data_IF_348684344841
#
_entry.id   IF_348684344841
#
_cell.length_a   1.000
_cell.length_b   1.000
_cell.length_c   1.000
_cell.angle_alpha   90.00
_cell.angle_beta   90.00
_cell.angle_gamma   90.00
#
_symmetry.space_group_name_H-M   'P 1'
#
loop_
_entity.id
_entity.type
_entity.pdbx_description
1 polymer ?
#
# COMPACT_ATOMS: atom_id res chain seq x y z
N UNK A 1 -10.13 7.37 16.32
CA UNK A 1 -10.42 9.02 15.74
C UNK A 1 -10.60 8.90 14.03
N UNK A 2 -10.71 9.32 13.18
CA UNK A 2 -11.22 9.51 11.85
C UNK A 2 -9.98 9.51 11.22
N UNK A 3 -8.58 9.83 11.35
CA UNK A 3 -7.53 10.11 10.92
C UNK A 3 -6.31 8.71 10.54
N UNK A 4 -6.15 8.87 8.99
CA UNK A 4 -5.82 8.07 8.38
C UNK A 4 -4.44 8.11 7.61
N UNK A 5 -3.62 7.59 7.49
CA UNK A 5 -2.54 7.12 6.94
C UNK A 5 -3.18 6.73 4.91
N UNK A 6 -2.66 8.10 3.87
CA UNK A 6 -3.03 7.20 2.80
C UNK A 6 -1.90 6.57 1.87
N UNK A 7 -2.59 5.61 1.18
CA UNK A 7 -1.37 4.35 -0.15
C UNK A 7 -0.72 5.48 -0.43
N UNK A 8 0.80 4.65 -0.63
CA UNK A 8 1.90 5.26 -1.26
C UNK A 8 2.88 5.71 0.22
N UNK A 9 2.50 6.05 0.97
CA UNK A 9 3.85 5.69 2.26
C UNK A 9 3.93 4.70 2.92
N UNK A 10 3.57 3.66 3.53
CA UNK A 10 3.81 2.42 3.68
C UNK A 10 3.13 1.07 2.18
N UNK A 11 4.36 1.04 1.22
CA UNK A 11 3.49 0.53 0.56
C UNK A 11 4.02 -0.99 0.70
N UNK A 12 4.68 -1.23 1.53
CA UNK A 12 4.93 -2.58 1.98
C UNK A 12 5.03 -3.20 2.64
N UNK A 13 3.77 -2.16 3.66
CA UNK A 13 3.71 -2.81 5.25
C UNK A 13 4.99 -3.06 5.86
N UNK A 14 6.14 -2.07 5.58
CA UNK A 14 7.22 -2.11 6.94
C UNK A 14 6.93 -1.55 8.48
N UNK A 15 5.52 -0.25 8.13
CA UNK A 15 5.71 0.90 9.41
C UNK A 15 4.06 0.65 9.83
N UNK A 16 3.25 -0.32 9.55
CA UNK A 16 1.84 -0.29 10.13
C UNK A 16 1.68 -0.64 11.57
N UNK A 17 2.90 -0.92 12.19
CA UNK A 17 2.57 -0.75 14.16
C UNK A 17 3.44 0.62 14.14
N UNK A 18 4.21 1.36 13.95
CA UNK A 18 4.31 2.39 14.03
C UNK A 18 3.56 3.39 13.70
N UNK A 19 3.00 3.65 12.76
CA UNK A 19 1.94 4.38 12.18
C UNK A 19 0.75 4.58 13.12
N UNK A 20 0.40 3.39 13.50
CA UNK A 20 -0.70 3.01 14.75
C UNK A 20 -0.01 3.67 16.30
N UNK A 21 0.87 3.51 16.27
CA UNK A 21 1.69 4.17 17.60
C UNK A 21 1.45 5.70 17.25
N UNK A 22 1.80 6.34 16.24
CA UNK A 22 1.65 7.42 15.68
C UNK A 22 0.51 8.05 16.34
N UNK A 23 -0.88 7.53 16.41
CA UNK A 23 -2.08 7.87 16.73
C UNK A 23 -2.99 7.47 15.31
N UNK A 24 -2.55 7.08 14.14
CA UNK A 24 -3.35 7.13 12.98
C UNK A 24 -3.95 5.48 13.25
N UNK A 25 -5.19 5.68 12.95
CA UNK A 25 -6.53 4.96 13.31
C UNK A 25 -6.76 4.32 11.78
N UNK A 26 -6.44 4.46 10.76
CA UNK A 26 -6.64 3.48 9.68
C UNK A 26 -5.14 3.74 9.09
N UNK A 27 -5.31 2.88 8.32
CA UNK A 27 -3.71 2.44 7.49
C UNK A 27 -3.68 2.20 5.97
N UNK A 28 -3.97 2.69 4.97
CA UNK A 28 -3.65 1.70 4.10
C UNK A 28 -2.39 1.47 3.10
N UNK A 29 -2.22 0.43 3.12
CA UNK A 29 -0.84 -0.08 2.58
C UNK A 29 -1.04 0.14 0.97
N UNK A 30 0.35 -0.13 0.21
CA UNK A 30 0.48 0.07 -1.08
C UNK A 30 0.61 1.25 -1.96
N UNK A 31 0.04 1.00 -3.08
CA UNK A 31 -0.37 0.23 -3.96
C UNK A 31 0.80 -0.56 -4.06
N UNK A 32 -0.17 -2.21 -3.75
CA UNK A 32 0.83 -3.52 -4.14
C UNK A 32 0.35 -4.18 -5.34
N UNK A 33 1.30 -4.46 -5.99
CA UNK A 33 1.33 -5.19 -7.75
C UNK A 33 1.05 -7.01 -7.27
N UNK A 34 0.57 -7.28 -8.52
CA UNK A 34 0.98 -9.45 -8.47
C UNK A 34 2.69 -9.27 -8.05
N UNK A 35 3.27 -8.68 -9.43
CA UNK A 35 4.36 -9.30 -9.19
C UNK A 35 5.54 -7.70 -8.72
N UNK A 36 6.45 -8.34 -8.77
CA UNK A 36 7.87 -7.31 -7.60
C UNK A 36 7.89 -6.22 -8.69
N UNK A 37 8.11 -4.75 -8.74
CA UNK A 37 8.26 -4.30 -9.73
C UNK A 37 9.23 -3.40 -8.96
N UNK A 38 10.32 -2.89 -9.97
CA UNK A 38 11.04 -1.18 -8.79
C UNK A 38 10.61 0.38 -9.03
N UNK A 39 9.15 0.39 -10.12
CA UNK A 39 8.82 1.64 -10.20
C UNK A 39 9.76 2.14 -11.04
N UNK A 40 9.48 3.48 -11.34
CA UNK A 40 10.42 4.64 -12.55
C UNK A 40 11.75 4.55 -11.84
N UNK A 41 12.64 4.77 -12.98
CA UNK A 41 14.08 5.18 -12.32
C UNK A 41 14.30 6.56 -11.11
N UNK A 42 15.38 6.88 -10.21
CA UNK A 42 15.23 7.93 -9.40
C UNK A 42 15.88 9.49 -10.36
N UNK A 43 15.43 10.12 -10.34
CA UNK A 43 14.97 11.02 -9.01
C UNK A 43 13.26 11.00 -9.18
N UNK A 44 12.58 10.49 -8.29
CA UNK A 44 11.42 10.54 -8.81
C UNK A 44 10.03 10.66 -7.57
N UNK A 45 10.77 11.92 -6.69
CA UNK A 45 10.30 11.93 -5.86
C UNK A 45 10.50 13.36 -5.24
N UNK A 46 9.70 14.82 -5.40
CA UNK A 46 10.51 16.51 -5.40
C UNK A 46 9.42 16.91 -4.36
N UNK A 47 9.58 17.41 -3.34
CA UNK A 47 9.01 18.31 -2.28
C UNK A 47 9.23 19.89 -2.65
N UNK A 48 8.06 20.52 -2.79
CA UNK A 48 7.94 21.69 -2.99
C UNK A 48 7.42 22.57 -2.05
N UNK A 49 8.47 23.30 -1.09
CA UNK A 49 8.22 23.97 0.67
C UNK A 49 7.83 24.80 0.26
N UNK A 50 7.83 25.83 -0.69
CA UNK A 50 7.19 27.04 -0.79
C UNK A 50 5.20 26.75 -1.61
N UNK A 51 5.01 25.98 -1.90
CA UNK A 51 3.72 25.54 -2.05
C UNK A 51 3.29 24.66 -1.28
N UNK A 52 4.04 24.12 -0.24
CA UNK A 52 3.23 22.76 0.40
C UNK A 52 3.15 21.81 -0.30
N UNK A 53 3.98 21.48 -1.33
CA UNK A 53 3.43 20.14 -2.26
C UNK A 53 4.33 19.33 -2.43
N UNK A 54 4.06 17.90 -3.12
CA UNK A 54 4.95 16.99 -3.43
C UNK A 54 4.76 16.47 -5.36
N UNK A 55 5.52 16.28 -5.77
CA UNK A 55 5.59 15.74 -7.15
C UNK A 55 6.15 14.45 -7.03
N UNK A 56 5.61 13.38 -6.70
CA UNK A 56 6.00 11.97 -7.26
C UNK A 56 5.72 11.23 -8.65
N UNK A 57 6.41 10.68 -8.86
CA UNK A 57 6.31 9.66 -10.80
C UNK A 57 6.66 8.28 -10.11
N UNK A 58 6.33 7.57 -8.85
CA UNK A 58 7.00 6.51 -8.78
C UNK A 58 6.84 5.41 -9.66
N UNK A 59 5.57 5.00 -9.90
CA UNK A 59 5.23 3.99 -10.89
C UNK A 59 4.76 2.78 -10.29
N UNK A 60 3.93 2.77 -9.05
CA UNK A 60 3.96 1.72 -8.44
C UNK A 60 5.39 0.62 -7.75
N UNK A 61 6.41 1.08 -7.28
CA UNK A 61 7.86 0.13 -6.86
C UNK A 61 6.43 -0.81 -5.78
N UNK A 62 6.89 -1.87 -6.05
CA UNK A 62 6.24 -2.68 -5.21
C UNK A 62 7.24 -3.97 -4.68
N UNK A 63 7.16 -5.03 -3.91
CA UNK A 63 7.59 -6.11 -3.69
C UNK A 63 6.93 -7.40 -4.06
N UNK A 64 6.04 -7.08 -4.52
CA UNK A 64 4.59 -7.98 -4.88
C UNK A 64 3.98 -8.39 -4.13
N UNK A 65 2.88 -9.14 -4.21
CA UNK A 65 1.69 -9.65 -3.57
C UNK A 65 2.17 -10.86 -2.68
N UNK A 66 3.15 -11.53 -3.04
CA UNK A 66 3.39 -12.74 -2.01
C UNK A 66 4.88 -12.08 -0.73
N UNK A 67 5.28 -11.31 -0.98
CA UNK A 67 6.39 -10.95 0.02
C UNK A 67 5.57 -9.59 1.06
N UNK A 68 4.47 -9.20 0.70
CA UNK A 68 3.59 -8.19 1.22
C UNK A 68 2.94 -9.01 1.88
N UNK A 69 2.15 -9.58 1.53
CA UNK A 69 1.74 -10.62 2.48
C UNK A 69 1.69 -11.25 3.19
N UNK A 70 3.47 -11.98 2.84
CA UNK A 70 4.20 -12.63 4.50
C UNK A 70 4.64 -12.03 5.43
N UNK A 71 5.01 -10.16 5.26
CA UNK A 71 4.87 -9.34 6.03
C UNK A 71 4.09 -9.26 6.89
N UNK A 72 3.32 -9.24 6.17
CA UNK A 72 1.70 -8.93 7.01
C UNK A 72 1.01 -9.46 7.67
N UNK A 73 0.93 -11.35 6.96
CA UNK A 73 0.44 -12.56 7.44
C UNK A 73 1.14 -12.04 9.22
N UNK A 74 2.48 -11.65 9.23
CA UNK A 74 3.54 -11.57 10.79
C UNK A 74 2.76 -10.51 11.43
N UNK A 75 1.91 -9.71 11.39
CA UNK A 75 1.16 -8.98 12.36
C UNK A 75 0.53 -9.59 13.33
N UNK A 76 0.81 -9.02 14.37
CA UNK A 76 -0.65 -9.38 15.67
C UNK A 76 -1.45 -8.08 14.89
N UNK A 77 -2.67 -8.68 14.90
CA UNK A 77 -3.69 -8.05 14.85
C UNK A 77 -4.04 -7.06 15.85
N UNK A 78 -3.97 -7.71 17.38
CA UNK A 78 -4.64 -7.06 18.27
C UNK A 78 -3.61 -5.76 18.50
N UNK A 79 -2.28 -5.79 17.95
CA UNK A 79 -1.45 -4.41 18.17
C UNK A 79 -1.85 -3.14 17.00
N UNK A 80 -3.17 -3.52 16.45
CA UNK A 80 -3.73 -2.99 15.30
C UNK A 80 -4.87 -2.07 16.71
N UNK A 81 -5.10 -2.43 18.11
CA UNK A 81 -6.14 -2.01 18.35
C UNK A 81 -7.63 -1.36 18.32
N UNK A 82 -8.26 -2.39 17.37
CA UNK A 82 -9.25 -1.82 16.66
C UNK A 82 -9.07 -0.57 15.36
N UNK A 83 -8.29 -0.37 15.20
CA UNK A 83 -8.16 0.52 14.02
C UNK A 83 -7.93 -0.81 12.84
N UNK A 84 -8.32 0.47 11.26
CA UNK A 84 -8.39 -0.32 9.94
C UNK A 84 -7.08 -0.57 9.02
N UNK A 85 -6.62 -1.74 8.56
CA UNK A 85 -6.31 -1.73 7.77
C UNK A 85 -6.80 -2.04 6.15
N UNK A 86 -6.10 -1.15 5.67
CA UNK A 86 -6.36 -0.93 4.18
C UNK A 86 -5.75 -1.91 3.39
N UNK A 87 -5.91 -2.26 2.31
CA UNK A 87 -4.77 -2.85 1.07
C UNK A 87 -5.41 -2.09 0.09
N UNK A 88 -4.55 -1.07 -0.61
CA UNK A 88 -4.52 -0.94 -1.82
C UNK A 88 -4.13 -1.61 -2.81
N UNK A 89 -4.66 -2.11 -4.00
CA UNK A 89 -4.22 -2.66 -4.92
C UNK A 89 -4.07 -1.99 -6.71
N UNK A 90 -2.74 -2.37 -7.24
CA UNK A 90 -2.33 -1.66 -8.31
C UNK A 90 -2.50 -3.11 -8.73
N UNK A 91 -2.23 -2.23 -10.74
CA UNK A 91 -1.74 -3.53 -11.50
C UNK A 91 -0.26 -3.59 -12.17
N UNK A 92 0.07 -4.91 -12.36
CA UNK A 92 1.83 -4.69 -12.77
C UNK A 92 1.87 -3.79 -14.19
N UNK A 93 2.89 -2.83 -14.48
CA UNK A 93 2.51 -2.07 -15.43
C UNK A 93 3.08 -3.01 -16.74
N UNK A 94 3.29 -4.25 -16.79
CA UNK A 94 3.42 -5.04 -18.36
C UNK A 94 2.17 -5.77 -18.73
N UNK A 95 1.24 -5.70 -17.15
CA UNK A 95 -0.26 -6.65 -16.99
C UNK A 95 -0.99 -5.80 -18.50
N UNK A 96 -1.08 -6.77 -19.15
CA UNK A 96 -2.73 -7.08 -20.00
C UNK A 96 -3.70 -7.07 -19.58
N UNK A 97 -4.09 -7.36 -18.31
CA UNK A 97 -5.33 -7.85 -17.69
C UNK A 97 -5.00 -7.38 -16.11
N UNK A 98 -5.86 -5.96 -16.02
CA UNK A 98 -6.20 -5.24 -14.55
C UNK A 98 -7.14 -5.78 -13.79
N UNK A 99 -7.94 -6.23 -14.09
CA UNK A 99 -9.00 -7.23 -13.66
C UNK A 99 -8.33 -8.27 -12.98
N UNK A 100 -7.66 -9.26 -13.82
CA UNK A 100 -7.08 -10.21 -13.26
C UNK A 100 -5.70 -9.65 -12.14
N UNK A 101 -5.36 -8.91 -12.27
CA UNK A 101 -4.42 -8.06 -11.16
C UNK A 101 -5.13 -7.83 -9.98
N UNK A 102 -5.91 -7.17 -10.06
CA UNK A 102 -7.42 -7.02 -9.12
C UNK A 102 -7.87 -7.81 -7.71
N UNK A 103 -8.33 -8.86 -8.80
CA UNK A 103 -8.90 -10.39 -8.25
C UNK A 103 -7.57 -10.88 -7.82
N UNK A 104 -6.71 -11.27 -8.57
CA UNK A 104 -5.47 -11.79 -7.28
C UNK A 104 -5.05 -11.20 -5.62
N UNK A 105 -4.91 -9.69 -5.90
CA UNK A 105 -4.76 -9.05 -4.80
C UNK A 105 -5.77 -9.53 -3.92
N UNK A 106 -7.42 -8.99 -3.71
CA UNK A 106 -8.23 -9.29 -3.20
C UNK A 106 -8.12 -10.98 -2.72
N UNK A 107 -8.10 -12.05 -3.75
CA UNK A 107 -7.58 -13.34 -2.84
C UNK A 107 -6.60 -13.41 -2.47
N UNK A 108 -5.28 -12.83 -2.40
CA UNK A 108 -4.88 -12.87 -1.81
C UNK A 108 -4.16 -12.17 -0.21
N UNK A 109 -5.25 -11.22 0.01
CA UNK A 109 -5.15 -10.63 1.09
C UNK A 109 -6.15 -10.48 2.10
N UNK A 110 -7.53 -11.12 1.56
CA UNK A 110 -8.72 -11.73 1.91
C UNK A 110 -8.82 -12.11 3.59
N UNK A 111 -7.97 -12.49 3.88
CA UNK A 111 -7.60 -12.70 5.38
C UNK A 111 -6.95 -11.73 6.34
N UNK A 112 -5.90 -10.79 5.72
CA UNK A 112 -5.57 -9.68 6.03
C UNK A 112 -6.23 -8.46 6.36
N UNK A 113 -6.66 -7.74 5.35
CA UNK A 113 -7.17 -6.62 4.96
C UNK A 113 -8.60 -6.43 6.02
N UNK A 114 -9.08 -5.13 6.05
CA UNK A 114 -10.39 -4.50 6.47
C UNK A 114 -11.14 -4.14 5.53
N UNK A 115 -10.59 -3.45 4.29
CA UNK A 115 -11.02 -3.23 3.01
C UNK A 115 -9.79 -3.19 2.32
N UNK A 116 -10.28 -2.90 1.19
CA UNK A 116 -9.31 -2.85 -0.12
C UNK A 116 -10.03 -1.67 -1.16
N UNK A 117 -8.85 -1.23 -1.30
CA UNK A 117 -8.73 0.03 -2.49
C UNK A 117 -8.03 -0.27 -4.00
N UNK A 118 -9.21 0.21 -5.44
CA UNK A 118 -8.80 0.03 -6.20
C UNK A 118 -8.39 1.10 -6.74
N UNK A 119 -6.78 0.79 -7.19
CA UNK A 119 -6.56 2.15 -7.78
C UNK A 119 -6.51 2.41 -9.13
N UNK A 120 -7.15 3.02 -9.91
CA UNK A 120 -7.45 3.04 -11.09
C UNK A 120 -7.18 4.70 -11.95
N UNK A 121 -6.36 5.41 -10.87
CA UNK A 121 -6.14 6.99 -10.96
C UNK A 121 -4.77 7.32 -11.51
#
# INVERSE_FOLDING_TARGET
>A
NPLGIAAGFDKQGDAVLGLRNMGFSIIEVGSITPEPQPGNPKPRVFRLPEDNAVINRYGFNSDGHQEVHKKMESLDKALLQNGLLGINLGKNKTSTDAVADYTMGVKKFIDIADYFVINVS
#
